data_IF_502279443025
#
_entry.id   IF_502279443025
#
_cell.length_a   1.000
_cell.length_b   1.000
_cell.length_c   1.000
_cell.angle_alpha   90.00
_cell.angle_beta   90.00
_cell.angle_gamma   90.00
#
_symmetry.space_group_name_H-M   'P 1'
#
loop_
_entity.id
_entity.type
_entity.pdbx_description
1 polymer ?
#
# COMPACT_ATOMS: atom_id res chain seq x y z
N UNK A 1 5.37 23.00 -2.04
CA UNK A 1 6.50 22.35 -1.93
C UNK A 1 7.06 22.59 -0.75
N UNK A 2 7.09 23.59 -0.37
CA UNK A 2 7.72 22.76 1.73
C UNK A 2 6.98 21.77 2.15
N UNK A 3 5.30 21.63 2.55
CA UNK A 3 4.55 20.51 2.68
C UNK A 3 4.92 19.09 2.15
N UNK A 4 4.76 19.34 0.91
CA UNK A 4 4.79 17.99 -0.28
C UNK A 4 6.18 17.49 0.51
N UNK A 5 7.53 18.31 0.43
CA UNK A 5 8.68 17.68 0.70
C UNK A 5 8.68 17.12 1.89
N UNK A 6 8.25 17.59 3.03
CA UNK A 6 8.20 17.35 4.18
C UNK A 6 7.68 15.66 4.67
N UNK A 7 6.23 15.24 3.56
CA UNK A 7 5.35 14.31 3.61
C UNK A 7 6.17 12.98 2.43
N UNK A 8 6.71 13.77 1.57
CA UNK A 8 7.75 12.54 0.83
C UNK A 8 8.95 12.28 1.77
N UNK A 9 9.67 13.43 2.37
CA UNK A 9 10.62 12.78 3.67
C UNK A 9 9.94 11.51 4.35
N UNK A 10 9.45 11.71 5.13
CA UNK A 10 8.45 10.60 5.59
C UNK A 10 8.71 9.35 5.24
N UNK A 11 8.00 9.12 3.72
CA UNK A 11 7.90 7.78 3.20
C UNK A 11 9.41 7.50 3.00
N UNK A 12 10.58 8.22 2.49
CA UNK A 12 11.69 7.85 2.69
C UNK A 12 12.24 7.51 3.60
N UNK A 13 12.14 8.14 4.83
CA UNK A 13 12.36 7.57 6.34
C UNK A 13 11.99 6.00 6.48
N UNK A 14 10.84 6.01 6.49
CA UNK A 14 10.20 4.59 6.22
C UNK A 14 10.95 3.31 5.06
N UNK A 15 10.87 4.03 3.89
CA UNK A 15 11.66 3.04 3.51
C UNK A 15 13.30 2.74 3.43
N UNK A 16 13.89 3.19 4.22
CA UNK A 16 15.69 3.32 4.61
C UNK A 16 15.14 2.75 5.95
N UNK A 17 14.44 2.62 6.64
CA UNK A 17 14.41 2.15 8.14
C UNK A 17 13.74 0.53 7.55
N UNK A 18 12.95 0.39 6.58
CA UNK A 18 12.50 -1.20 5.76
C UNK A 18 14.17 -1.95 5.44
N UNK A 19 14.76 -1.03 4.42
CA UNK A 19 15.81 -1.46 3.95
C UNK A 19 17.14 -1.94 5.44
N UNK A 20 17.18 -1.35 6.29
CA UNK A 20 17.67 -1.66 7.25
C UNK A 20 17.47 -2.40 8.12
N UNK A 21 16.53 -3.15 8.24
CA UNK A 21 15.46 -4.00 8.76
C UNK A 21 16.06 -5.67 7.98
N UNK A 22 15.62 -4.88 6.88
CA UNK A 22 15.92 -6.44 6.02
C UNK A 22 17.19 -7.00 6.04
N UNK A 23 18.31 -5.64 5.42
CA UNK A 23 19.85 -5.80 5.74
C UNK A 23 20.27 -6.79 6.62
N UNK A 24 19.43 -6.37 7.90
CA UNK A 24 19.97 -6.84 9.56
C UNK A 24 19.02 -8.45 9.45
N UNK A 25 17.94 -8.94 9.08
CA UNK A 25 17.69 -10.23 8.55
C UNK A 25 18.63 -11.32 7.66
N UNK A 26 18.86 -9.90 6.37
CA UNK A 26 19.94 -10.73 5.12
C UNK A 26 21.34 -11.18 5.80
N UNK A 27 21.81 -10.21 6.41
CA UNK A 27 23.01 -10.50 7.32
C UNK A 27 23.01 -11.52 8.49
N UNK A 28 21.67 -11.67 9.12
CA UNK A 28 21.61 -13.24 9.69
C UNK A 28 21.28 -14.84 8.72
N UNK A 29 20.65 -14.14 8.09
CA UNK A 29 20.49 -15.30 6.68
C UNK A 29 20.63 -15.49 5.47
N UNK A 30 21.88 -15.38 4.85
CA UNK A 30 22.55 -15.27 3.48
C UNK A 30 21.94 -16.20 2.59
N UNK A 31 20.95 -16.20 2.06
CA UNK A 31 20.12 -16.69 1.08
C UNK A 31 18.63 -16.86 1.14
N UNK A 32 18.31 -15.55 2.06
CA UNK A 32 16.69 -15.54 1.86
C UNK A 32 16.36 -14.41 0.65
N UNK A 33 17.24 -13.78 0.51
CA UNK A 33 17.26 -12.59 -0.18
C UNK A 33 16.35 -11.61 0.44
N UNK A 34 16.21 -11.17 1.27
CA UNK A 34 15.23 -10.51 1.95
C UNK A 34 14.66 -9.08 1.60
N UNK A 35 15.63 -8.36 1.26
CA UNK A 35 15.89 -7.03 0.86
C UNK A 35 14.80 -7.24 -0.63
N UNK A 36 15.44 -8.17 -1.41
CA UNK A 36 14.47 -8.06 -2.67
C UNK A 36 12.77 -8.76 -2.61
N UNK A 37 12.68 -9.55 -1.83
CA UNK A 37 11.87 -9.77 -1.47
C UNK A 37 10.48 -8.60 -0.64
N UNK A 38 11.25 -8.12 0.25
CA UNK A 38 10.31 -6.85 0.50
C UNK A 38 10.26 -5.72 -0.12
N UNK A 39 10.97 -5.35 -0.99
CA UNK A 39 10.85 -4.40 -2.03
C UNK A 39 9.49 -4.74 -2.65
N UNK A 40 9.92 -6.03 -3.98
CA UNK A 40 8.74 -6.98 -4.71
C UNK A 40 7.42 -7.11 -3.82
N UNK A 41 7.46 -7.44 -2.52
CA UNK A 41 5.88 -7.27 -2.18
C UNK A 41 5.27 -6.22 -1.79
N UNK A 42 6.49 -5.05 -1.34
CA UNK A 42 5.90 -3.66 -1.42
C UNK A 42 5.27 -2.93 -2.29
N UNK A 43 5.75 -3.74 -3.61
CA UNK A 43 5.39 -3.07 -5.08
C UNK A 43 4.42 -3.48 -5.23
N UNK A 44 3.81 -4.62 -5.01
CA UNK A 44 2.24 -5.48 -5.69
C UNK A 44 1.33 -4.61 -4.64
N UNK A 45 1.93 -4.17 -3.15
CA UNK A 45 0.76 -3.61 -2.45
C UNK A 45 0.48 -1.89 -3.02
N UNK A 46 1.56 -1.81 -3.60
CA UNK A 46 1.28 -0.01 -4.06
C UNK A 46 0.22 -0.38 -5.43
N UNK A 47 -0.14 -1.40 -6.47
CA UNK A 47 -1.32 -1.47 -7.17
C UNK A 47 -2.00 -1.02 -6.82
N UNK A 48 -2.87 -1.71 -6.02
CA UNK A 48 -4.47 -1.46 -5.51
C UNK A 48 -4.54 -0.10 -4.85
N UNK A 49 -3.52 0.16 -4.03
CA UNK A 49 -3.89 1.47 -3.10
C UNK A 49 -2.99 2.87 -4.22
N UNK A 50 -2.61 2.54 -5.41
CA UNK A 50 -2.85 3.42 -6.53
C UNK A 50 -3.72 3.98 -7.00
N UNK A 51 -4.24 2.67 -7.76
CA UNK A 51 -5.58 3.00 -8.45
C UNK A 51 -6.51 3.41 -8.25
N UNK A 52 -6.91 2.92 -6.70
CA UNK A 52 -8.09 3.30 -5.84
C UNK A 52 -7.79 4.89 -5.28
N UNK A 53 -6.27 4.93 -4.87
CA UNK A 53 -6.27 6.36 -3.77
C UNK A 53 -6.13 7.60 -5.43
N UNK A 54 -6.22 6.87 -6.71
CA UNK A 54 -6.30 8.01 -7.83
C UNK A 54 -7.62 7.86 -8.42
N UNK A 55 -8.60 6.86 -8.55
CA UNK A 55 -9.78 7.36 -8.48
C UNK A 55 -10.42 7.91 -7.13
N UNK A 56 -10.37 7.86 -6.14
CA UNK A 56 -10.64 8.48 -4.89
C UNK A 56 -10.33 9.90 -5.27
N UNK A 57 -8.81 10.39 -5.32
CA UNK A 57 -8.60 11.56 -5.30
C UNK A 57 -8.74 12.65 -7.16
N UNK A 58 -9.36 11.76 -8.03
CA UNK A 58 -10.29 12.38 -9.00
C UNK A 58 -11.79 12.95 -8.72
N UNK A 59 -12.10 11.77 -8.52
CA UNK A 59 -13.69 11.81 -8.30
C UNK A 59 -14.32 12.58 -6.87
N UNK A 60 -13.76 11.66 -5.41
CA UNK A 60 -14.61 12.46 -4.59
C UNK A 60 -13.60 14.08 -3.99
N UNK A 61 -12.27 14.52 -4.25
CA UNK A 61 -11.62 15.61 -4.10
C UNK A 61 -12.51 17.02 -4.90
N UNK A 62 -12.64 16.70 -5.62
CA UNK A 62 -13.49 17.78 -6.50
C UNK A 62 -15.15 18.25 -5.51
N UNK A 63 -15.86 16.65 -5.33
CA UNK A 63 -16.91 17.12 -4.50
C UNK A 63 -16.83 17.39 -2.89
N UNK A 64 -15.89 17.20 -2.73
CA UNK A 64 -15.85 17.68 -1.53
C UNK A 64 -15.34 19.49 -0.84
N UNK A 65 -15.01 19.78 -1.88
CA UNK A 65 -14.52 20.91 -2.01
C UNK A 65 -15.39 21.86 -2.95
N UNK A 66 -16.59 21.34 -3.24
CA UNK A 66 -17.63 22.16 -3.64
C UNK A 66 -18.97 22.36 -2.44
N UNK A 67 -18.89 21.05 -1.99
CA UNK A 67 -19.66 20.93 -0.59
C UNK A 67 -19.04 21.66 0.43
N UNK A 68 -18.07 21.80 0.94
CA UNK A 68 -17.80 22.70 2.26
C UNK A 68 -17.81 23.93 1.41
N UNK A 69 -17.63 23.96 0.03
CA UNK A 69 -18.05 25.81 -0.27
C UNK A 69 -19.62 26.30 -0.12
N UNK A 70 -20.76 25.61 -0.69
CA UNK A 70 -21.88 25.68 -0.89
C UNK A 70 -22.40 25.03 1.05
N UNK A 71 -22.45 24.36 1.48
CA UNK A 71 -22.89 23.85 2.61
C UNK A 71 -22.31 23.74 4.18
N UNK A 72 -21.04 24.35 3.66
CA UNK A 72 -20.13 24.46 5.29
C UNK A 72 -19.90 23.04 5.67
N UNK A 73 -19.43 23.44 6.85
CA UNK A 73 -18.21 21.93 7.66
C UNK A 73 -18.82 20.46 7.74
N UNK A 74 -20.42 20.64 8.19
CA UNK A 74 -21.02 19.75 8.48
C UNK A 74 -21.59 18.46 6.94
N UNK A 75 -21.75 18.94 5.94
CA UNK A 75 -21.96 18.45 4.78
C UNK A 75 -20.53 18.11 4.21
N UNK A 76 -19.53 19.22 4.21
CA UNK A 76 -17.97 17.95 4.18
C UNK A 76 -17.74 16.73 5.00
N UNK A 77 -18.50 16.65 6.45
CA UNK A 77 -17.70 15.40 7.00
C UNK A 77 -18.63 13.98 6.72
N UNK A 78 -20.20 14.46 6.20
CA UNK A 78 -21.09 13.70 5.83
C UNK A 78 -20.15 12.94 4.49
N UNK A 79 -19.84 13.90 3.17
CA UNK A 79 -18.93 13.72 2.70
C UNK A 79 -18.03 13.01 2.67
N UNK A 80 -17.16 13.19 3.31
CA UNK A 80 -15.78 12.49 4.01
C UNK A 80 -15.81 10.88 4.35
N UNK A 81 -16.74 10.88 5.37
CA UNK A 81 -17.56 9.65 6.11
C UNK A 81 -18.10 8.82 4.57
N UNK A 82 -18.80 9.14 3.75
CA UNK A 82 -19.32 8.75 2.61
C UNK A 82 -18.14 7.87 1.73
N UNK A 83 -16.92 8.98 1.46
CA UNK A 83 -15.92 8.67 0.63
C UNK A 83 -15.23 7.80 1.55
N UNK A 84 -14.99 7.86 2.56
CA UNK A 84 -14.11 6.65 3.03
C UNK A 84 -14.50 5.51 3.65
N UNK A 85 -15.96 4.88 3.63
CA UNK A 85 -16.90 3.86 3.64
C UNK A 85 -16.82 3.20 1.89
N UNK A 86 -16.70 4.04 1.25
CA UNK A 86 -16.48 3.34 -0.19
C UNK A 86 -14.95 3.35 -0.68
N UNK A 87 -14.41 4.23 -0.08
CA UNK A 87 -12.91 3.53 0.39
C UNK A 87 -12.51 2.23 1.00
N UNK A 88 -13.12 1.78 2.00
CA UNK A 88 -12.87 0.89 2.70
C UNK A 88 -13.34 -0.32 1.88
N UNK A 89 -14.85 -0.09 1.34
CA UNK A 89 -15.40 -1.25 0.98
C UNK A 89 -14.52 -1.88 -0.28
N UNK A 90 -13.74 -0.94 -1.18
CA UNK A 90 -12.90 -1.34 -2.28
C UNK A 90 -11.30 -1.83 -1.80
N UNK A 91 -11.12 -1.26 -0.55
CA UNK A 91 -9.79 -2.29 -0.02
C UNK A 91 -9.86 -2.99 0.66
N UNK A 92 -11.00 -2.89 1.73
CA UNK A 92 -10.96 -4.50 2.19
C UNK A 92 -11.12 -5.53 1.24
N UNK A 93 -11.66 -5.88 0.34
CA UNK A 93 -11.96 -6.82 -0.40
C UNK A 93 -10.05 -7.15 -1.54
N UNK A 94 -9.60 -5.88 -1.59
CA UNK A 94 -8.61 -6.17 -2.43
C UNK A 94 -7.54 -6.64 -1.55
N UNK A 95 -7.36 -6.13 -0.16
CA UNK A 95 -6.27 -6.70 0.76
C UNK A 95 -6.69 -8.37 1.57
N UNK A 96 -7.86 -8.32 0.83
CA UNK A 96 -7.99 -9.68 1.51
C UNK A 96 -7.51 -11.08 -0.11
N UNK A 97 -8.06 -10.55 -1.23
CA UNK A 97 -7.58 -10.63 -2.44
C UNK A 97 -5.76 -10.90 -2.36
N UNK A 98 -5.00 -10.04 -1.98
CA UNK A 98 -3.95 -9.68 -2.09
C UNK A 98 -2.96 -10.97 -1.09
N UNK A 99 -3.76 -11.46 0.03
CA UNK A 99 -3.79 -11.86 1.62
C UNK A 99 -3.93 -13.41 0.83
N UNK A 100 -5.14 -13.85 0.24
CA UNK A 100 -5.32 -15.22 -0.10
C UNK A 100 -4.48 -15.63 -1.34
N UNK A 101 -4.06 -14.68 -2.31
CA UNK A 101 -3.34 -15.01 -3.26
C UNK A 101 -2.11 -14.45 -3.66
N UNK A 102 -1.70 -13.97 -1.96
CA UNK A 102 -0.13 -14.07 -2.33
C UNK A 102 1.09 -14.61 -3.13
N UNK A 103 0.88 -15.65 -2.97
CA UNK A 103 1.96 -17.44 -3.34
C UNK A 103 1.74 -16.96 -4.46
N UNK A 104 0.12 -17.27 -5.22
CA UNK A 104 0.56 -17.08 -6.53
C UNK A 104 0.24 -15.89 -7.41
N UNK A 105 -0.07 -14.73 -6.54
CA UNK A 105 -0.24 -13.62 -7.30
C UNK A 105 2.02 -13.46 -7.42
N UNK A 106 2.99 -13.82 -6.92
CA UNK A 106 4.27 -14.03 -6.53
C UNK A 106 4.69 -14.75 -7.63
N UNK A 107 4.19 -15.62 -7.96
CA UNK A 107 4.85 -17.38 -8.29
C UNK A 107 3.89 -16.42 -10.04
N UNK A 108 2.90 -16.12 -10.57
CA UNK A 108 2.71 -15.54 -11.52
C UNK A 108 3.75 -14.20 -12.32
N UNK A 109 3.87 -13.54 -11.41
CA UNK A 109 4.45 -12.45 -11.97
C UNK A 109 6.04 -12.45 -11.96
N UNK A 110 6.90 -13.30 -10.60
CA UNK A 110 8.20 -12.66 -10.59
C UNK A 110 8.62 -14.29 -11.19
N UNK A 111 8.22 -15.36 -11.31
CA UNK A 111 9.04 -16.84 -10.79
C UNK A 111 9.56 -16.78 -12.60
N UNK A 112 10.66 -17.10 -12.32
CA UNK A 112 11.64 -17.48 -13.77
C UNK A 112 13.16 -16.98 -13.42
N UNK A 113 14.14 -17.50 -13.84
CA UNK A 113 15.51 -17.67 -14.25
C UNK A 113 15.96 -17.72 -12.48
N UNK A 114 16.28 -17.07 -11.89
CA UNK A 114 16.88 -16.23 -10.41
C UNK A 114 16.16 -16.61 -9.25
N UNK A 115 14.66 -16.07 -9.81
CA UNK A 115 13.85 -16.17 -8.72
C UNK A 115 12.93 -18.07 -8.91
N UNK A 116 13.08 -18.53 -7.90
CA UNK A 116 12.90 -19.91 -7.23
C UNK A 116 11.81 -19.96 -5.84
N UNK A 117 11.12 -21.16 -5.95
CA UNK A 117 10.25 -20.83 -4.84
C UNK A 117 10.74 -20.91 -3.14
N UNK A 118 11.82 -20.91 -2.87
CA UNK A 118 12.59 -20.25 -1.75
C UNK A 118 12.13 -18.39 -1.98
N UNK A 119 12.16 -18.14 -2.72
CA UNK A 119 11.82 -16.64 -2.83
C UNK A 119 10.67 -16.35 -2.73
N UNK A 120 9.77 -16.57 -3.06
CA UNK A 120 8.15 -17.24 -3.23
C UNK A 120 7.65 -17.01 -2.12
N UNK A 121 8.02 -18.08 -1.20
CA UNK A 121 7.82 -18.37 -0.16
C UNK A 121 8.58 -17.17 1.23
N UNK A 122 9.84 -16.50 0.88
CA UNK A 122 10.10 -15.31 1.65
C UNK A 122 9.33 -14.24 1.37
N UNK A 123 8.60 -13.76 -0.03
CA UNK A 123 7.75 -12.67 -0.18
C UNK A 123 6.62 -12.57 0.36
N UNK A 124 6.22 -13.90 0.38
CA UNK A 124 4.59 -13.97 0.77
C UNK A 124 4.52 -13.31 2.14
N UNK A 125 5.42 -13.43 3.02
CA UNK A 125 5.21 -13.40 4.43
C UNK A 125 5.04 -11.58 4.35
N UNK A 126 5.79 -10.74 4.10
CA UNK A 126 5.74 -9.28 4.23
C UNK A 126 4.88 -9.04 3.23
N UNK A 127 4.50 -9.65 1.94
CA UNK A 127 3.22 -9.44 1.00
C UNK A 127 2.01 -9.09 2.23
N UNK A 128 1.67 -10.30 2.50
CA UNK A 128 1.00 -10.44 3.52
C UNK A 128 0.29 -9.49 4.70
N UNK A 129 1.98 -9.45 5.39
CA UNK A 129 1.95 -7.88 6.37
C UNK A 129 1.39 -6.81 5.82
N UNK A 130 2.16 -6.25 4.72
CA UNK A 130 1.98 -5.15 3.73
C UNK A 130 0.42 -4.86 3.27
N UNK A 131 -0.10 -6.38 3.35
CA UNK A 131 -1.69 -6.29 2.23
C UNK A 131 -2.64 -5.82 3.67
N UNK A 132 -2.35 -6.19 4.88
CA UNK A 132 -2.71 -5.95 5.93
C UNK A 132 -3.55 -4.31 6.29
N UNK A 133 -2.47 -3.35 5.55
CA UNK A 133 -2.09 -2.08 5.86
C UNK A 133 -2.76 -1.47 4.92
N UNK A 134 -3.31 -2.53 4.06
CA UNK A 134 -3.81 -1.35 2.65
C UNK A 134 -5.62 -0.53 2.66
N UNK A 135 -6.48 -1.49 3.82
CA UNK A 135 -7.25 -0.56 4.33
C UNK A 135 -7.12 0.72 5.26
N UNK A 136 -6.19 0.83 5.72
CA UNK A 136 -5.92 1.94 6.77
C UNK A 136 -4.87 3.20 6.21
N UNK A 137 -3.72 2.91 4.64
CA UNK A 137 -3.50 3.91 4.06
C UNK A 137 -4.22 4.20 2.88
N UNK A 138 -5.38 4.24 2.70
CA UNK A 138 -5.88 4.73 2.06
C UNK A 138 -7.07 5.94 3.12
N UNK A 139 -7.19 5.65 3.94
CA UNK A 139 -7.79 6.11 4.77
C UNK A 139 -6.76 7.57 5.38
N UNK A 140 -5.09 7.41 5.68
CA UNK A 140 -4.78 8.73 5.80
C UNK A 140 -4.24 9.75 4.75
N UNK A 141 -4.68 9.05 3.56
CA UNK A 141 -4.57 10.24 2.59
C UNK A 141 -5.60 11.33 2.22
N UNK A 142 -6.66 11.35 3.38
CA UNK A 142 -7.97 11.90 3.24
C UNK A 142 -8.19 12.31 4.34
#
# INVERSE_FOLDING_TARGET
>A
MLPAALGGGFYQLSLLVDIFLANWVQNRNPGLGAVVSLDYSQRLVQLPTGIIGVALATTILPALLQSLKKEGLSSLRQELAAALEFALFLTVPAAIGMVLLAGPILDSIYFGGKWDHLATHTATQPLIFYSLAIPFLVSIKY
#
